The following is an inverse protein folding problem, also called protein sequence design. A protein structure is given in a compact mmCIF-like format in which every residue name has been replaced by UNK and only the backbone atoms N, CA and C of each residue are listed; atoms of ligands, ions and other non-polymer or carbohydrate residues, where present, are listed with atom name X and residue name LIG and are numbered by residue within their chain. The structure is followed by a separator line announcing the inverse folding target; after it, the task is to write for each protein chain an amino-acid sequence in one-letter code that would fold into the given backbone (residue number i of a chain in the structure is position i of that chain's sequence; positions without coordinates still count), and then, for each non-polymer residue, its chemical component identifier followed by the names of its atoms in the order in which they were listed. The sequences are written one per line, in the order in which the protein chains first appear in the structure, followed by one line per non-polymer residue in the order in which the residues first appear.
data_IF_110634065958
#
_entry.id   IF_110634065958
#
_cell.length_a   1.000
_cell.length_b   1.000
_cell.length_c   1.000
_cell.angle_alpha   90.00
_cell.angle_beta   90.00
_cell.angle_gamma   90.00
#
_symmetry.space_group_name_H-M   'P 1'
#
loop_
_entity.id
_entity.type
_entity.pdbx_description
1 polymer ?
#
# COMPACT_ATOMS: atom_id res chain seq x y z
N UNK A 1 -7.27 17.62 -22.95
CA UNK A 1 -7.89 16.15 -22.19
C UNK A 1 -6.74 15.30 -22.39
N UNK A 2 -6.86 14.24 -23.64
CA UNK A 2 -5.96 13.33 -23.94
C UNK A 2 -5.07 13.07 -23.32
N UNK A 3 -3.64 14.54 -23.23
CA UNK A 3 -2.68 14.47 -23.09
C UNK A 3 -3.05 13.97 -20.88
N UNK A 4 -3.69 15.01 -20.80
CA UNK A 4 -3.84 14.86 -19.25
C UNK A 4 -4.39 12.99 -18.72
N UNK A 5 -5.40 12.97 -19.55
CA UNK A 5 -5.36 11.27 -19.22
C UNK A 5 -3.81 10.28 -19.09
N UNK A 6 -3.22 10.57 -19.96
CA UNK A 6 -2.00 10.02 -20.05
C UNK A 6 -0.68 10.35 -18.88
N UNK A 7 -1.26 11.43 -18.85
CA UNK A 7 -0.37 11.86 -17.76
C UNK A 7 -0.69 11.35 -16.08
N UNK A 8 -1.86 11.15 -15.94
CA UNK A 8 -2.76 10.77 -14.79
C UNK A 8 -2.31 9.12 -14.97
N UNK A 9 -2.39 8.49 -16.05
CA UNK A 9 -1.95 7.15 -15.64
C UNK A 9 -0.57 6.94 -15.58
N UNK A 10 0.39 7.93 -16.19
CA UNK A 10 1.70 7.84 -16.18
C UNK A 10 2.34 7.77 -14.80
N UNK A 11 1.14 8.58 -13.61
CA UNK A 11 1.29 9.53 -12.51
C UNK A 11 1.01 8.29 -11.76
N UNK A 12 -0.17 7.45 -11.81
CA UNK A 12 -0.81 5.99 -11.19
C UNK A 12 -0.05 4.92 -11.09
N UNK A 13 0.80 4.70 -12.16
CA UNK A 13 2.15 3.36 -12.68
C UNK A 13 3.16 4.01 -11.97
N UNK A 14 3.47 5.11 -11.88
CA UNK A 14 4.41 5.70 -11.30
C UNK A 14 4.49 5.65 -9.52
N UNK A 15 3.42 5.95 -9.14
CA UNK A 15 3.15 5.90 -7.88
C UNK A 15 2.92 4.36 -7.47
N UNK A 16 2.15 3.49 -8.18
CA UNK A 16 2.22 2.12 -7.91
C UNK A 16 3.68 1.52 -7.76
N UNK A 17 4.49 1.76 -8.73
CA UNK A 17 5.57 0.51 -8.31
C UNK A 17 6.77 1.29 -7.16
N UNK A 18 6.77 2.70 -7.09
CA UNK A 18 7.70 3.30 -6.27
C UNK A 18 7.05 2.87 -4.99
N UNK A 19 5.58 2.99 -4.58
CA UNK A 19 5.37 2.17 -3.42
C UNK A 19 5.23 0.72 -3.10
N UNK A 20 5.09 -0.34 -4.20
CA UNK A 20 4.84 -1.66 -3.80
C UNK A 20 6.60 -2.31 -4.30
N UNK A 21 6.95 -1.55 -4.83
CA UNK A 21 8.82 -1.80 -5.22
C UNK A 21 9.26 -1.36 -3.84
N UNK A 22 8.71 -0.41 -3.54
CA UNK A 22 9.61 -0.44 -1.74
C UNK A 22 9.60 -1.14 -0.77
N UNK A 23 8.11 -1.14 -0.92
CA UNK A 23 7.88 -2.29 0.18
C UNK A 23 8.41 -3.93 0.15
N UNK A 24 8.57 -4.12 -1.14
CA UNK A 24 8.71 -5.20 -1.79
C UNK A 24 10.61 -5.55 -1.42
N UNK A 25 11.26 -4.90 -1.71
CA UNK A 25 12.39 -4.09 -1.41
C UNK A 25 12.79 -4.12 0.56
N UNK A 26 11.58 -3.55 1.00
CA UNK A 26 11.59 -3.86 2.99
C UNK A 26 11.61 -4.93 3.07
N UNK A 27 10.46 -5.55 2.52
CA UNK A 27 9.92 -7.15 3.33
C UNK A 27 11.12 -8.07 3.06
N UNK A 28 11.60 -8.06 1.70
CA UNK A 28 12.47 -9.17 1.10
C UNK A 28 14.03 -8.88 1.13
N UNK A 29 14.21 -7.83 1.39
CA UNK A 29 15.71 -7.27 1.25
C UNK A 29 16.30 -6.77 2.30
N UNK A 30 15.82 -5.50 2.92
CA UNK A 30 16.18 -4.76 4.22
C UNK A 30 15.94 -5.33 5.59
N UNK A 31 14.65 -5.96 5.66
CA UNK A 31 14.30 -6.44 6.67
C UNK A 31 15.12 -7.73 7.30
N UNK A 32 15.09 -8.53 5.75
CA UNK A 32 15.86 -9.85 6.24
C UNK A 32 17.71 -9.81 6.56
N UNK A 33 18.12 -8.86 5.91
CA UNK A 33 19.32 -8.31 6.04
C UNK A 33 19.40 -7.98 7.96
N UNK A 34 18.84 -7.38 8.15
CA UNK A 34 19.07 -6.57 9.46
C UNK A 34 18.33 -7.46 10.61
N UNK A 35 17.94 -8.81 10.21
CA UNK A 35 17.86 -9.45 11.14
C UNK A 35 19.03 -10.56 11.63
N UNK A 36 19.84 -10.49 11.04
CA UNK A 36 21.14 -11.09 10.81
C UNK A 36 21.95 -11.28 12.37
N UNK A 37 22.33 -11.51 12.97
CA UNK A 37 23.38 -11.40 14.41
C UNK A 37 24.18 -10.10 14.38
N UNK A 38 24.78 -9.82 13.76
CA UNK A 38 25.80 -9.04 13.21
C UNK A 38 25.40 -7.52 13.04
N UNK A 39 24.16 -7.52 12.78
CA UNK A 39 22.97 -6.17 12.70
C UNK A 39 22.29 -5.70 13.93
N UNK A 40 22.05 -6.41 14.72
CA UNK A 40 20.83 -6.43 15.89
C UNK A 40 21.18 -5.49 16.85
N UNK A 41 22.64 -4.61 16.82
CA UNK A 41 23.01 -3.05 17.67
C UNK A 41 22.01 -2.44 16.84
N UNK A 42 22.12 -2.48 15.59
CA UNK A 42 21.13 -1.28 14.81
C UNK A 42 20.25 -1.26 14.27
N UNK A 43 19.65 -2.53 14.28
CA UNK A 43 18.00 -3.04 13.67
C UNK A 43 17.08 -1.94 14.06
N UNK A 44 17.10 -1.79 15.30
CA UNK A 44 16.10 -1.24 16.22
C UNK A 44 16.30 0.41 15.01
N UNK A 45 17.00 1.15 15.07
CA UNK A 45 16.84 2.21 14.27
C UNK A 45 17.09 2.64 13.24
N UNK A 46 17.69 1.48 12.10
CA UNK A 46 17.77 1.28 11.42
C UNK A 46 16.24 1.16 10.58
N UNK A 47 15.14 0.40 10.92
CA UNK A 47 14.20 0.18 11.09
C UNK A 47 13.12 1.32 11.52
N UNK A 48 13.37 1.94 12.07
CA UNK A 48 12.92 3.45 13.02
C UNK A 48 12.90 4.43 11.67
N UNK A 49 13.90 4.89 11.18
CA UNK A 49 14.28 5.90 10.50
C UNK A 49 13.62 5.82 8.95
N UNK A 50 14.06 4.59 8.59
CA UNK A 50 13.72 4.10 6.75
C UNK A 50 12.28 3.78 7.23
N UNK A 51 11.96 3.51 8.22
CA UNK A 51 10.09 3.13 8.68
C UNK A 51 9.30 4.48 8.02
N UNK A 52 10.08 5.84 9.40
CA UNK A 52 9.49 7.20 9.15
C UNK A 52 9.89 7.63 7.80
N UNK A 53 10.69 7.40 7.25
CA UNK A 53 10.97 8.38 5.59
C UNK A 53 10.38 7.56 4.43
N UNK A 54 10.16 5.91 4.73
CA UNK A 54 9.15 5.10 3.79
C UNK A 54 7.41 5.93 3.77
N UNK A 55 7.11 5.92 5.14
CA UNK A 55 5.91 6.72 5.43
C UNK A 55 5.71 7.89 4.94
N UNK A 56 6.07 8.98 5.20
CA UNK A 56 6.15 9.68 3.79
C UNK A 56 6.08 10.02 2.76
N UNK A 57 6.95 8.88 2.11
CA UNK A 57 7.38 8.15 0.81
C UNK A 57 5.76 7.58 -0.07
N UNK A 58 5.37 6.73 0.99
CA UNK A 58 4.05 5.72 0.99
C UNK A 58 3.16 6.51 0.87
N UNK A 59 2.54 7.68 1.85
CA UNK A 59 1.62 8.41 2.05
C UNK A 59 1.01 9.15 0.80
N UNK A 60 2.59 9.76 0.22
CA UNK A 60 2.49 10.36 -1.18
C UNK A 60 1.89 9.30 -2.03
N UNK A 61 2.83 8.27 -2.66
CA UNK A 61 2.19 7.61 -3.41
C UNK A 61 0.72 6.95 -3.07
N UNK A 62 0.60 6.32 -2.15
CA UNK A 62 -1.10 6.09 -2.17
C UNK A 62 -2.28 7.25 -2.21
N UNK A 63 -1.74 8.40 -1.99
CA UNK A 63 -2.82 9.95 -2.39
C UNK A 63 -2.97 10.11 -3.60
N UNK A 64 -1.38 9.81 -4.43
CA UNK A 64 -1.31 10.23 -5.74
C UNK A 64 -2.49 9.01 -6.31
N UNK A 65 -2.51 7.95 -6.00
CA UNK A 65 -2.84 6.31 -6.55
C UNK A 65 -4.45 6.94 -6.52
N UNK A 66 -5.41 7.32 -5.15
CA UNK A 66 -6.41 7.80 -4.69
C UNK A 66 -6.36 8.31 -6.08
N UNK A 67 -6.51 9.52 -6.23
CA UNK A 67 -6.34 11.12 -6.95
C UNK A 67 -6.73 10.66 -8.38
N UNK A 68 -5.15 10.10 -8.75
CA UNK A 68 -5.14 9.54 -10.46
C UNK A 68 -5.96 8.32 -10.74
N UNK A 69 -6.25 7.43 -9.54
CA UNK A 69 -7.26 6.43 -9.93
C UNK A 69 -8.72 6.65 -10.36
N UNK A 70 -9.47 7.82 -9.71
CA UNK A 70 -10.25 8.60 -9.36
C UNK A 70 -10.55 9.61 -10.77
N UNK A 71 -9.56 9.91 -11.18
CA UNK A 71 -9.72 10.55 -12.13
C UNK A 71 -9.49 9.61 -13.70
N UNK A 72 -8.73 8.34 -13.41
CA UNK A 72 -9.12 7.63 -14.68
C UNK A 72 -9.83 7.08 -15.15
N UNK A 73 -10.57 6.95 -13.36
CA UNK A 73 -12.59 6.39 -14.02
C UNK A 73 -13.26 7.22 -14.57
N UNK A 74 -12.95 8.20 -13.75
CA UNK A 74 -13.93 9.29 -14.33
C UNK A 74 -14.22 9.98 -15.86
N UNK A 75 -12.84 9.85 -16.21
CA UNK A 75 -12.13 9.89 -17.98
C UNK A 75 -12.81 8.83 -18.41
N UNK A 76 -13.31 7.84 -17.73
CA UNK A 76 -13.71 6.68 -18.97
C UNK A 76 -15.37 6.97 -19.06
N UNK A 77 -16.07 7.85 -18.02
CA UNK A 77 -17.45 8.44 -18.60
C UNK A 77 -18.28 7.62 -17.24
N UNK A 78 -17.58 6.65 -15.79
CA UNK A 78 -18.15 6.38 -15.01
C UNK A 78 -17.74 7.19 -14.15
N UNK A 79 -19.60 7.99 -14.03
CA UNK A 79 -20.04 8.80 -12.76
C UNK A 79 -20.42 8.62 -11.50
N UNK A 80 -20.95 9.63 -10.77
CA UNK A 80 -21.34 8.96 -9.61
C UNK A 80 -22.77 8.44 -9.75
N UNK A 81 -23.19 8.59 -11.07
CA UNK A 81 -24.58 7.97 -11.02
C UNK A 81 -25.02 6.76 -11.29
N UNK A 82 -23.34 5.98 -11.90
CA UNK A 82 -23.12 4.50 -12.22
C UNK A 82 -22.98 3.99 -11.07
N UNK A 83 -22.39 4.79 -9.95
CA UNK A 83 -22.08 4.16 -8.60
C UNK A 83 -23.64 3.75 -8.16
N UNK A 84 -24.04 5.12 -7.90
CA UNK A 84 -25.76 4.96 -7.10
C UNK A 84 -26.73 4.15 -7.94
N UNK A 85 -26.34 4.28 -8.70
CA UNK A 85 -27.73 3.15 -9.97
C UNK A 85 -27.59 1.45 -9.68
N UNK A 86 -26.26 1.54 -9.54
CA UNK A 86 -25.66 0.02 -9.28
C UNK A 86 -25.21 -0.49 -10.66
N UNK A 87 -25.49 0.12 -11.93
CA UNK A 87 -24.92 -0.19 -13.59
C UNK A 87 -23.72 -0.74 -13.30
N UNK A 88 -22.46 0.10 -12.93
CA UNK A 88 -21.51 -0.33 -12.78
C UNK A 88 -21.32 -1.13 -12.20
N UNK A 89 -21.83 -1.85 -11.32
CA UNK A 89 -21.20 -3.38 -10.73
C UNK A 89 -22.23 -4.34 -11.45
N UNK A 90 -22.87 -4.16 -12.92
CA UNK A 90 -23.64 -5.53 -13.34
C UNK A 90 -22.80 -6.10 -14.21
N UNK A 91 -21.34 -5.50 -14.42
CA UNK A 91 -20.75 -5.51 -15.95
C UNK A 91 -19.00 -6.29 -15.03
N UNK A 92 -18.55 -7.60 -15.95
CA UNK A 92 -16.99 -8.06 -15.53
C UNK A 92 -16.23 -6.81 -15.30
N UNK A 93 -15.91 -5.37 -15.94
CA UNK A 93 -15.01 -4.65 -15.58
C UNK A 93 -15.87 -3.65 -14.39
N UNK A 94 -16.74 -3.54 -13.79
CA UNK A 94 -17.12 -3.06 -12.79
C UNK A 94 -17.28 -3.90 -11.37
N UNK A 95 -17.37 -5.01 -11.37
CA UNK A 95 -16.84 -6.46 -10.36
C UNK A 95 -15.57 -6.08 -9.97
N UNK A 96 -14.71 -6.23 -11.25
CA UNK A 96 -12.99 -5.89 -11.15
C UNK A 96 -13.00 -4.79 -10.24
N UNK A 97 -13.26 -3.57 -10.69
CA UNK A 97 -13.22 -2.28 -10.14
C UNK A 97 -13.55 -2.16 -8.91
N UNK A 98 -14.61 -2.92 -8.57
CA UNK A 98 -15.62 -2.96 -7.22
C UNK A 98 -14.37 -3.58 -6.37
N UNK A 99 -13.92 -4.97 -6.43
CA UNK A 99 -13.37 -5.91 -5.66
C UNK A 99 -11.65 -4.63 -5.62
N UNK A 100 -11.57 -4.12 -6.57
CA UNK A 100 -10.12 -3.61 -6.57
C UNK A 100 -10.35 -2.25 -5.54
N UNK A 101 -11.58 -1.62 -5.82
CA UNK A 101 -11.82 -0.44 -4.66
C UNK A 101 -11.99 -1.08 -3.12
N UNK A 102 -12.50 -1.77 -2.92
CA UNK A 102 -12.23 -2.70 -1.79
C UNK A 102 -11.25 -2.86 -1.41
N UNK A 103 -10.35 -3.48 -2.08
CA UNK A 103 -8.80 -3.95 -1.72
C UNK A 103 -8.06 -2.85 -1.26
N UNK A 104 -8.12 -1.74 -2.21
CA UNK A 104 -7.43 -0.49 -1.79
C UNK A 104 -7.42 0.08 -0.49
N UNK A 105 -8.94 0.05 -0.36
CA UNK A 105 -9.83 0.91 1.09
C UNK A 105 -9.05 -0.17 2.17
N UNK A 106 -9.08 -1.58 2.24
CA UNK A 106 -8.70 -2.47 3.17
C UNK A 106 -6.81 -1.92 2.93
N UNK A 107 -6.33 -1.73 2.32
CA UNK A 107 -5.04 -1.61 2.14
C UNK A 107 -4.67 -0.26 2.59
N UNK A 108 -5.77 1.11 2.42
CA UNK A 108 -5.54 2.14 3.27
C UNK A 108 -5.73 1.81 4.37
N UNK A 109 -6.66 1.20 5.44
CA UNK A 109 -6.81 1.20 6.48
C UNK A 109 -5.11 0.19 7.34
N UNK A 110 -4.88 -0.92 6.82
CA UNK A 110 -4.09 -2.01 7.72
C UNK A 110 -2.83 -0.71 7.37
N UNK A 111 -2.17 0.66 6.56
CA UNK A 111 -1.53 1.20 6.46
C UNK A 111 -1.58 2.32 7.36
N UNK A 112 -2.70 2.70 7.39
CA UNK A 112 -3.05 3.47 8.81
C UNK A 112 -2.62 3.34 10.28
N UNK A 113 -3.54 1.91 10.18
CA UNK A 113 -3.26 1.07 10.86
C UNK A 113 -1.63 0.84 11.41
N UNK A 114 -1.05 0.47 10.79
CA UNK A 114 0.72 0.24 10.70
C UNK A 114 1.09 1.50 11.29
N UNK A 115 1.24 2.48 10.29
CA UNK A 115 2.41 3.79 10.28
C UNK A 115 2.14 4.35 11.43
N UNK A 116 0.77 4.57 11.84
CA UNK A 116 0.01 5.57 12.55
C UNK A 116 -0.20 5.20 14.42
N UNK A 117 -0.55 3.84 14.42
CA UNK A 117 -0.81 3.18 15.86
C UNK A 117 0.35 2.31 16.27
N UNK A 118 0.12 0.99 15.26
CA UNK A 118 1.13 0.01 15.74
C UNK A 118 2.97 0.46 15.60
N UNK A 119 3.35 1.13 14.26
CA UNK A 119 4.35 2.12 14.37
C UNK A 119 5.12 2.32 15.37
N UNK A 120 4.46 3.68 16.20
CA UNK A 120 4.62 4.42 16.87
C UNK A 120 5.00 3.58 18.62
N UNK A 121 3.72 3.14 18.62
CA UNK A 121 3.79 2.07 19.68
C UNK A 121 5.11 1.27 19.66
N UNK A 122 5.50 0.84 18.66
CA UNK A 122 7.03 -0.66 18.50
C UNK A 122 8.06 0.71 18.70
N UNK A 123 8.25 1.74 18.51
CA UNK A 123 9.32 2.97 18.39
C UNK A 123 8.60 2.91 20.14
N UNK A 124 8.18 3.79 20.84
CA UNK A 124 7.99 4.04 22.32
C UNK A 124 8.44 3.13 22.85
N UNK A 125 7.63 1.18 22.91
CA UNK A 125 8.32 0.05 23.53
C UNK A 125 9.51 0.22 23.26
N UNK A 126 10.21 0.41 22.04
CA UNK A 126 11.45 0.07 21.91
C UNK A 126 12.31 1.01 22.77
N UNK A 127 11.67 2.43 22.98
CA UNK A 127 12.80 3.85 23.63
C UNK A 127 12.55 3.19 25.29
N UNK A 128 11.57 2.94 25.73
CA UNK A 128 11.62 2.46 27.32
C UNK A 128 12.58 1.04 27.71
N UNK A 129 12.21 -0.17 26.98
CA UNK A 129 13.08 -1.13 26.83
C UNK A 129 12.58 -1.72 25.92
N UNK A 130 14.08 -1.96 25.05
CA UNK A 130 14.68 -2.60 23.61
C UNK A 130 14.48 -4.24 23.81
N UNK A 131 14.73 -4.28 25.04
CA UNK A 131 14.25 -6.33 25.29
C UNK A 131 13.03 -7.12 25.79
N UNK A 132 12.07 -5.76 26.27
CA UNK A 132 10.77 -6.21 26.60
C UNK A 132 10.15 -7.39 25.36
N UNK A 133 9.50 -8.38 25.87
CA UNK A 133 9.08 -8.92 24.76
C UNK A 133 7.44 -8.28 23.97
N UNK A 134 7.06 -7.11 24.64
CA UNK A 134 6.14 -6.36 23.56
C UNK A 134 6.75 -5.47 22.52
N UNK A 135 8.33 -5.47 22.35
CA UNK A 135 8.56 -5.10 20.97
C UNK A 135 8.90 -5.62 20.27
N UNK A 136 8.93 -7.24 20.46
CA UNK A 136 9.14 -8.65 19.65
C UNK A 136 7.83 -8.48 19.18
N UNK A 137 6.99 -8.46 20.08
CA UNK A 137 4.67 -8.83 19.05
C UNK A 137 4.92 -7.85 18.73
N UNK A 138 4.61 -6.47 18.85
CA UNK A 138 4.41 -5.31 18.38
C UNK A 138 5.52 -5.35 16.37
N UNK A 139 6.81 -5.33 16.75
CA UNK A 139 7.17 -5.65 15.64
C UNK A 139 7.02 -6.90 14.37
N UNK A 140 6.47 -7.96 15.31
CA UNK A 140 6.60 -9.06 14.28
C UNK A 140 4.47 -8.76 13.63
N UNK A 141 3.88 -8.45 14.22
CA UNK A 141 2.71 -7.57 13.68
C UNK A 141 2.81 -6.56 12.58
N UNK A 142 3.47 -5.61 13.04
CA UNK A 142 3.86 -4.56 12.04
C UNK A 142 4.62 -5.09 10.59
N UNK A 143 5.40 -6.43 11.10
CA UNK A 143 6.01 -6.86 9.99
C UNK A 143 4.62 -8.04 8.96
N UNK A 144 3.51 -8.25 9.80
CA UNK A 144 3.03 -8.95 9.21
C UNK A 144 1.95 -8.17 8.30
N UNK A 145 1.63 -7.38 8.51
CA UNK A 145 0.62 -6.27 8.00
C UNK A 145 1.05 -5.44 6.86
N UNK A 146 2.80 -5.69 7.22
CA UNK A 146 3.12 -5.07 6.04
C UNK A 146 3.06 -6.36 4.39
N UNK A 147 3.41 -7.23 4.86
CA UNK A 147 3.63 -8.64 3.96
C UNK A 147 2.11 -9.11 3.49
N UNK A 148 1.23 -8.95 4.32
CA UNK A 148 -0.56 -8.59 4.16
C UNK A 148 -0.82 -7.37 3.06
N UNK A 149 -0.37 -6.62 3.48
CA UNK A 149 -1.01 -5.48 2.66
C UNK A 149 0.16 -5.44 1.10
N UNK A 150 1.49 -5.94 1.25
CA UNK A 150 1.88 -5.94 0.00
C UNK A 150 1.25 -7.67 -1.11
N UNK A 151 0.67 -8.19 -0.11
CA UNK A 151 -0.18 -9.29 -1.04
C UNK A 151 -1.40 -8.70 -1.57
N UNK A 152 -2.09 -7.66 -0.81
CA UNK A 152 -3.23 -7.17 -1.26
C UNK A 152 -2.99 -6.23 -2.59
N UNK A 153 -1.74 -5.71 -2.77
CA UNK A 153 -1.44 -4.67 -3.33
C UNK A 153 -1.26 -5.65 -4.68
N UNK A 154 -0.29 -6.72 -4.57
CA UNK A 154 -0.17 -7.46 -5.75
C UNK A 154 -1.36 -7.86 -6.64
N UNK A 155 -2.50 -8.14 -5.69
CA UNK A 155 -3.54 -8.83 -6.38
C UNK A 155 -4.35 -6.82 -6.77
N UNK A 156 -4.23 -5.98 -6.29
CA UNK A 156 -4.92 -4.96 -6.77
C UNK A 156 -4.55 -4.39 -8.24
N UNK A 157 -2.86 -4.57 -8.60
CA UNK A 157 -2.37 -4.84 -9.77
C UNK A 157 -2.68 -5.66 -10.60
N UNK A 158 -3.10 -6.64 -10.20
CA UNK A 158 -3.34 -8.32 -11.33
C UNK A 158 -4.80 -7.85 -11.75
N UNK A 159 -5.58 -7.50 -10.82
CA UNK A 159 -7.41 -6.68 -10.78
C UNK A 159 -6.98 -5.22 -11.80
N UNK A 160 -5.96 -4.46 -11.70
CA UNK A 160 -5.91 -3.55 -12.69
C UNK A 160 -5.26 -3.87 -13.94
N UNK A 161 -4.65 -5.22 -14.23
CA UNK A 161 -4.49 -5.57 -15.53
C UNK A 161 -5.72 -6.31 -16.45
N UNK A 162 -6.52 -6.79 -15.32
CA UNK A 162 -7.48 -7.54 -16.29
C UNK A 162 -8.96 -6.40 -16.37
N UNK A 163 -8.90 -5.06 -15.71
CA UNK A 163 -9.83 -3.97 -15.49
C UNK A 163 -8.93 -3.38 -17.53
N UNK A 164 -8.19 -3.69 -17.83
CA UNK A 164 -7.45 -2.89 -19.14
C UNK A 164 -7.50 -4.23 -20.55
N UNK A 165 -7.22 -5.70 -19.69
CA UNK A 165 -7.26 -6.84 -20.75
C UNK A 165 -8.79 -7.58 -21.01
N UNK A 166 -9.55 -6.94 -20.17
CA UNK A 166 -10.84 -8.22 -19.79
C UNK A 166 -10.53 -9.06 -18.91
N UNK A 167 -11.29 -9.84 -18.10
CA UNK A 167 -11.70 -11.10 -17.78
C UNK A 167 -11.37 -12.28 -18.24
N UNK A 168 -10.65 -13.12 -17.53
CA UNK A 168 -10.01 -14.49 -18.22
C UNK A 168 -11.33 -15.25 -18.39
#
# INVERSE_FOLDING_TARGET
MKALYLLSVWLHILAAITWIGGTVFLVLVLLPVLRKPQYHSILGELVHWTGERFRWVGWICLTLLVLSGTFNVAYRGIGWDDVWSGRLWRGPFGRALGIKLFLVAVILLLSALHDFVIGPRATAAWQEDPTSPVVRRLRRQAGWIGRVNLLLALIVVALGVMLVRGWP
#
